data_IF_115922835341
#
_entry.id   IF_115922835341
#
_cell.length_a   1.000
_cell.length_b   1.000
_cell.length_c   1.000
_cell.angle_alpha   90.00
_cell.angle_beta   90.00
_cell.angle_gamma   90.00
#
_symmetry.space_group_name_H-M   'P 1'
#
loop_
_entity.id
_entity.type
_entity.pdbx_description
1 polymer ?
#
# COMPACT_ATOMS: atom_id res chain seq x y z
N UNK A 1 -2.74 -6.64 10.13
CA UNK A 1 -1.69 -5.89 9.33
C UNK A 1 -2.56 -4.93 7.86
N UNK A 2 -2.88 -3.85 7.84
CA UNK A 2 -3.58 -3.24 6.15
C UNK A 2 -2.77 -3.89 5.48
N UNK A 3 -2.09 -4.49 4.94
CA UNK A 3 -1.54 -4.94 3.82
C UNK A 3 -1.89 -6.58 3.58
N UNK A 4 -2.56 -6.69 2.62
CA UNK A 4 -2.91 -8.49 2.21
C UNK A 4 -2.23 -8.44 1.22
N UNK A 5 -1.58 -10.06 1.12
CA UNK A 5 -0.87 -10.70 -0.34
C UNK A 5 -1.84 -11.63 -0.97
N UNK A 6 -1.85 -12.03 -2.32
CA UNK A 6 -2.50 -13.01 -2.74
C UNK A 6 -1.76 -13.91 -3.93
N UNK A 7 -1.37 -14.89 -4.21
CA UNK A 7 -0.71 -15.08 -5.26
C UNK A 7 -2.06 -15.39 -6.26
N UNK A 8 -1.55 -15.20 -7.84
CA UNK A 8 -2.75 -15.63 -8.57
C UNK A 8 -2.33 -16.26 -9.68
N UNK A 9 -0.99 -16.39 -9.60
CA UNK A 9 -0.14 -17.90 -10.72
C UNK A 9 0.30 -17.17 -11.85
N UNK A 10 1.08 -17.71 -12.44
CA UNK A 10 1.80 -17.12 -13.60
C UNK A 10 2.77 -16.17 -12.93
N UNK A 11 3.41 -16.17 -11.73
CA UNK A 11 4.28 -15.35 -11.05
C UNK A 11 3.79 -13.86 -10.92
N UNK A 12 2.26 -13.91 -10.79
CA UNK A 12 1.56 -12.81 -10.32
C UNK A 12 1.48 -12.90 -9.09
N UNK A 13 1.28 -11.49 -8.12
CA UNK A 13 1.03 -11.37 -6.73
C UNK A 13 0.05 -10.44 -6.89
N UNK A 14 -0.84 -10.43 -6.07
CA UNK A 14 -1.90 -9.31 -5.60
C UNK A 14 -1.59 -9.03 -4.40
N UNK A 15 -1.05 -7.46 -4.09
CA UNK A 15 -0.99 -6.69 -2.93
C UNK A 15 -2.34 -5.83 -2.59
N UNK A 16 -2.58 -6.10 -1.08
CA UNK A 16 -3.60 -5.72 -1.19
C UNK A 16 -3.97 -4.38 0.26
N UNK A 17 -3.93 -2.94 -0.09
CA UNK A 17 -4.42 -2.24 1.21
C UNK A 17 -5.77 -2.34 1.46
N UNK A 18 -5.54 -2.61 2.73
CA UNK A 18 -6.71 -3.37 3.10
C UNK A 18 -7.17 -2.28 4.90
N UNK A 19 -7.63 -0.85 4.15
CA UNK A 19 -8.03 -0.01 5.35
C UNK A 19 -8.97 0.74 5.47
N UNK A 20 -10.23 -0.22 4.81
CA UNK A 20 -11.17 0.60 4.16
C UNK A 20 -11.76 1.36 5.48
N UNK A 21 -11.49 2.05 6.97
CA UNK A 21 -11.73 2.92 7.55
C UNK A 21 -11.66 4.22 7.60
N UNK A 22 -10.85 4.04 6.82
CA UNK A 22 -10.13 5.70 6.67
C UNK A 22 -9.34 5.31 5.16
N UNK A 23 -10.50 4.99 4.25
CA UNK A 23 -10.25 4.93 2.85
C UNK A 23 -8.86 4.43 1.71
N UNK A 24 -8.30 3.18 2.66
CA UNK A 24 -7.02 3.00 2.56
C UNK A 24 -5.81 3.73 2.71
N UNK A 25 -6.41 4.90 3.70
CA UNK A 25 -4.98 6.21 3.70
C UNK A 25 -3.48 5.40 4.09
N UNK A 26 -2.66 6.12 3.40
CA UNK A 26 -1.11 5.68 3.74
C UNK A 26 -0.34 6.04 5.01
N UNK A 27 -1.18 6.03 5.70
CA UNK A 27 -0.60 5.94 7.38
C UNK A 27 0.82 5.10 7.44
N UNK A 28 1.96 5.85 8.51
CA UNK A 28 2.76 5.22 8.47
C UNK A 28 3.00 3.93 8.47
N UNK A 29 1.97 3.28 9.49
CA UNK A 29 1.87 2.02 9.69
C UNK A 29 1.91 1.23 8.30
N UNK A 30 0.73 1.58 7.66
CA UNK A 30 0.70 1.26 6.30
C UNK A 30 1.61 0.96 5.05
N UNK A 31 2.19 2.36 5.23
CA UNK A 31 3.42 2.08 4.37
C UNK A 31 4.46 1.31 5.06
N UNK A 32 4.49 1.31 6.52
CA UNK A 32 6.07 0.29 6.54
C UNK A 32 5.38 -0.89 6.37
N UNK A 33 3.82 -1.52 6.29
CA UNK A 33 3.71 -2.68 6.34
C UNK A 33 3.61 -2.94 4.79
N UNK A 34 3.44 -1.77 3.47
CA UNK A 34 3.47 -1.96 2.22
C UNK A 34 5.54 -2.13 1.75
N UNK A 35 6.09 -1.58 2.39
CA UNK A 35 7.74 -1.45 2.40
C UNK A 35 7.96 -3.27 2.84
N UNK A 36 7.89 -3.38 3.93
CA UNK A 36 7.92 -5.25 4.04
C UNK A 36 7.31 -5.57 3.03
N UNK A 37 6.59 -5.69 3.06
CA UNK A 37 5.47 -6.93 1.88
C UNK A 37 6.22 -6.37 0.50
N UNK A 38 6.83 -5.70 0.04
CA UNK A 38 7.74 -5.37 -0.91
C UNK A 38 8.93 -6.06 -1.20
N UNK A 39 9.48 -5.84 0.57
CA UNK A 39 11.10 -6.25 0.24
C UNK A 39 10.88 -7.94 0.59
N UNK A 40 9.42 -8.45 0.80
CA UNK A 40 9.88 -9.98 1.09
C UNK A 40 9.51 -10.45 -0.48
N UNK A 41 8.71 -9.76 -1.51
CA UNK A 41 7.95 -10.46 -2.63
C UNK A 41 9.63 -10.11 -3.63
N UNK A 42 10.25 -9.42 -3.34
CA UNK A 42 11.58 -8.97 -3.67
C UNK A 42 12.44 -10.21 -3.74
N UNK A 43 12.23 -10.78 -2.63
CA UNK A 43 13.17 -12.21 -2.57
C UNK A 43 12.51 -13.40 -2.60
N UNK A 44 11.37 -13.07 -3.65
CA UNK A 44 10.11 -14.25 -3.71
C UNK A 44 10.65 -14.83 -5.30
N UNK A 45 10.98 -15.41 -5.56
CA UNK A 45 11.77 -15.98 -6.87
C UNK A 45 10.10 -16.52 -7.73
N UNK A 46 8.92 -16.91 -7.25
CA UNK A 46 7.66 -16.84 -7.94
C UNK A 46 7.10 -15.62 -8.64
N UNK A 47 7.72 -14.32 -7.60
CA UNK A 47 6.79 -13.13 -8.59
C UNK A 47 7.50 -12.29 -9.09
N UNK A 48 6.69 -12.39 -10.13
CA UNK A 48 7.33 -11.19 -11.29
C UNK A 48 6.67 -9.93 -11.26
N UNK A 49 5.61 -9.77 -11.37
CA UNK A 49 4.44 -8.51 -11.19
C UNK A 49 3.76 -8.62 -10.05
N UNK A 50 3.87 -7.56 -9.84
CA UNK A 50 2.64 -7.30 -8.55
C UNK A 50 1.57 -6.13 -8.72
N UNK A 51 0.63 -6.89 -8.33
CA UNK A 51 -0.60 -5.66 -8.80
C UNK A 51 -1.31 -4.83 -7.70
N UNK A 52 -0.92 -3.76 -7.37
CA UNK A 52 -1.17 -2.95 -6.06
C UNK A 52 -2.91 -2.31 -6.10
N UNK A 53 -3.56 -2.60 -4.76
CA UNK A 53 -5.11 -2.16 -5.18
C UNK A 53 -5.50 -2.02 -4.14
N UNK A 54 -6.60 -1.28 -3.69
CA UNK A 54 -7.32 -1.39 -2.41
C UNK A 54 -8.77 -1.94 -2.09
N UNK A 55 -8.65 -2.09 -0.86
CA UNK A 55 -10.18 -2.94 -0.87
C UNK A 55 -11.06 -2.00 -0.16
N UNK A 56 -12.33 -2.16 -0.80
CA UNK A 56 -13.64 -1.18 -0.70
C UNK A 56 -13.76 -0.16 -1.36
N UNK A 57 -14.07 0.97 -1.28
CA UNK A 57 -14.65 1.75 -2.33
C UNK A 57 -13.35 2.19 -3.31
N UNK A 58 -12.10 2.34 -3.08
CA UNK A 58 -11.63 3.16 -3.75
C UNK A 58 -10.09 2.36 -3.23
N UNK A 59 -8.75 3.52 -3.94
CA UNK A 59 -7.48 2.61 -4.27
C UNK A 59 -7.44 3.41 -2.53
N UNK A 60 -7.27 4.57 -2.42
CA UNK A 60 -6.31 4.54 -1.31
C UNK A 60 -6.32 6.36 -1.50
N UNK A 61 -7.14 6.72 0.23
CA UNK A 61 -7.12 7.96 0.28
C UNK A 61 -5.54 9.43 0.06
N UNK A 62 -4.40 8.25 0.20
CA UNK A 62 -3.48 9.25 0.11
C UNK A 62 -2.55 9.25 1.53
N UNK A 63 -1.68 9.66 1.96
CA UNK A 63 -1.23 10.15 3.24
C UNK A 63 -2.36 10.34 4.01
N UNK A 64 -2.18 10.05 5.45
CA UNK A 64 -2.84 10.23 6.22
C UNK A 64 -2.74 11.68 6.68
N UNK A 65 -4.00 12.62 6.63
CA UNK A 65 -3.30 14.08 6.96
C UNK A 65 -3.24 14.52 8.29
N UNK A 66 -3.23 13.96 9.21
CA UNK A 66 -2.67 13.95 10.74
C UNK A 66 -1.26 13.75 10.70
N UNK A 67 -0.90 12.35 9.89
CA UNK A 67 0.88 12.65 9.84
C UNK A 67 1.16 13.81 9.03
N UNK A 68 0.66 14.46 8.22
CA UNK A 68 1.42 15.52 7.45
C UNK A 68 1.03 16.72 7.54
N UNK A 69 0.80 16.48 8.74
CA UNK A 69 -0.21 18.62 9.29
C UNK A 69 1.16 19.38 9.35
N UNK A 70 2.29 18.95 9.65
CA UNK A 70 3.54 20.27 9.67
C UNK A 70 3.95 20.26 8.68
N UNK A 71 3.71 19.58 7.42
CA UNK A 71 4.67 19.54 6.36
C UNK A 71 3.60 20.10 5.36
N UNK A 72 2.96 20.89 5.36
CA UNK A 72 1.11 20.98 4.02
C UNK A 72 1.61 21.82 2.99
N UNK A 73 3.10 22.16 2.94
CA UNK A 73 3.13 23.35 1.82
C UNK A 73 3.85 22.01 1.05
N UNK A 74 4.69 20.81 1.05
CA UNK A 74 4.83 20.42 0.28
C UNK A 74 4.08 19.50 -0.66
N UNK A 75 2.83 19.20 -0.76
CA UNK A 75 2.13 19.43 -1.56
C UNK A 75 2.18 20.52 -3.01
N UNK A 76 2.60 21.40 -2.98
CA UNK A 76 2.94 21.87 -3.84
C UNK A 76 4.35 21.67 -5.02
N UNK A 77 5.17 20.83 -4.27
CA UNK A 77 6.02 20.25 -5.19
C UNK A 77 6.13 19.16 -5.94
N UNK A 78 5.03 18.27 -6.31
CA UNK A 78 4.34 17.38 -7.10
C UNK A 78 4.03 17.83 -8.34
#
# INVERSE_FOLDING_TARGET
MNVKTRKLGNGITNVVINDPKTYNSLSFKTLRDLLNTFIRLDKDNDTRVIILEGSGKGFSAGHNLKEVGGIKNRSNQL
#
